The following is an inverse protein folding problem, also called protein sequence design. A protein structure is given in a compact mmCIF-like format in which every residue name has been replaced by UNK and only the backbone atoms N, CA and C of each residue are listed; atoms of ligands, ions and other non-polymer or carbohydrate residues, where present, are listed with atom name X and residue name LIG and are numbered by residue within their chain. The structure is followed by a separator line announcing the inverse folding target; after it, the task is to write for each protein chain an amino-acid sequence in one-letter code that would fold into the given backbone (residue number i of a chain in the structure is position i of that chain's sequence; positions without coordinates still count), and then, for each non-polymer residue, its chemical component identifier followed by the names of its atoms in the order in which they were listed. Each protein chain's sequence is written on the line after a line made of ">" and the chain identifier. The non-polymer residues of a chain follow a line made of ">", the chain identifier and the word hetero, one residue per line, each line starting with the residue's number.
data_IF_713887201112
#
_entry.id   IF_713887201112
#
_cell.length_a   1.000
_cell.length_b   1.000
_cell.length_c   1.000
_cell.angle_alpha   90.00
_cell.angle_beta   90.00
_cell.angle_gamma   90.00
#
_symmetry.space_group_name_H-M   'P 1'
#
loop_
_entity.id
_entity.type
_entity.pdbx_description
1 polymer ?
#
# COMPACT_ATOMS: atom_id res chain seq x y z
N UNK A 1 -16.22 25.36 51.72
CA UNK A 1 -15.86 23.89 51.63
C UNK A 1 -17.21 23.21 51.32
N UNK A 2 -16.77 23.26 49.85
CA UNK A 2 -17.52 22.96 48.56
C UNK A 2 -16.97 21.59 47.81
N UNK A 3 -16.20 20.55 48.18
CA UNK A 3 -15.28 19.71 47.65
C UNK A 3 -15.64 18.11 47.80
N UNK A 4 -16.76 18.00 48.07
CA UNK A 4 -17.17 16.27 48.13
C UNK A 4 -17.63 15.54 47.45
N UNK A 5 -18.89 16.06 46.51
CA UNK A 5 -20.08 16.02 45.62
C UNK A 5 -19.87 16.34 44.27
N UNK A 6 -18.25 16.65 44.13
CA UNK A 6 -18.20 17.12 42.60
C UNK A 6 -17.05 16.38 42.59
N UNK A 7 -16.25 15.71 43.38
CA UNK A 7 -15.01 14.63 43.36
C UNK A 7 -15.67 13.23 42.92
N UNK A 8 -16.76 12.79 43.75
CA UNK A 8 -17.99 11.86 43.67
C UNK A 8 -18.15 11.35 42.18
N UNK A 9 -18.57 12.68 41.58
CA UNK A 9 -19.17 12.80 40.11
C UNK A 9 -17.79 12.61 39.28
N UNK A 10 -16.95 13.46 39.54
CA UNK A 10 -15.69 13.11 38.35
C UNK A 10 -15.16 12.18 38.24
N UNK A 11 -14.81 11.04 39.57
CA UNK A 11 -14.66 9.99 39.54
C UNK A 11 -15.86 8.87 38.82
N UNK A 12 -16.71 9.54 38.71
CA UNK A 12 -18.09 8.24 38.58
C UNK A 12 -17.91 8.69 36.43
N UNK A 13 -17.66 10.02 36.67
CA UNK A 13 -17.72 10.40 34.65
C UNK A 13 -15.94 9.67 34.00
N UNK A 14 -15.31 9.29 35.04
CA UNK A 14 -13.58 8.92 34.85
C UNK A 14 -14.37 7.21 34.61
N UNK A 15 -15.20 6.80 35.14
CA UNK A 15 -15.42 5.54 35.03
C UNK A 15 -16.29 5.32 34.07
N UNK A 16 -17.27 5.80 33.56
CA UNK A 16 -17.81 5.91 32.43
C UNK A 16 -16.48 6.49 31.18
N UNK A 17 -16.06 7.17 31.25
CA UNK A 17 -14.83 7.41 30.22
C UNK A 17 -14.07 6.42 29.85
N UNK A 18 -13.50 5.92 31.14
CA UNK A 18 -12.66 5.15 31.07
C UNK A 18 -13.24 3.56 30.51
N UNK A 19 -14.38 2.83 30.88
CA UNK A 19 -15.36 2.00 29.90
C UNK A 19 -15.44 2.25 28.40
N UNK A 20 -15.74 3.78 27.77
CA UNK A 20 -16.41 4.28 27.08
C UNK A 20 -14.74 4.01 26.02
N UNK A 21 -13.62 4.65 26.63
CA UNK A 21 -12.16 4.81 25.99
C UNK A 21 -11.57 3.10 26.37
N UNK A 22 -12.18 2.41 26.41
CA UNK A 22 -11.82 0.49 26.44
C UNK A 22 -12.84 0.28 25.34
N UNK A 23 -14.36 0.53 25.08
CA UNK A 23 -14.77 -0.06 24.30
C UNK A 23 -14.58 1.02 22.65
N UNK A 24 -14.28 2.36 22.98
CA UNK A 24 -13.42 2.84 21.48
C UNK A 24 -12.02 3.70 22.19
N UNK A 25 -11.26 2.12 22.45
CA UNK A 25 -9.64 2.13 22.41
C UNK A 25 -9.92 1.72 20.81
N UNK A 26 -9.45 2.85 19.85
CA UNK A 26 -9.30 2.19 18.14
C UNK A 26 -8.61 0.82 18.73
N UNK A 27 -8.53 0.12 18.48
CA UNK A 27 -8.71 -1.47 17.95
C UNK A 27 -6.70 -1.36 17.95
N UNK A 28 -6.37 -1.84 19.54
CA UNK A 28 -5.04 -1.36 19.44
C UNK A 28 -4.44 -2.85 19.55
N UNK A 29 -4.36 -3.02 17.86
CA UNK A 29 -3.76 -4.62 17.96
C UNK A 29 -4.70 -5.76 17.49
N UNK A 30 -4.15 -5.99 16.17
CA UNK A 30 -2.73 -6.67 15.47
C UNK A 30 -2.39 -5.99 14.26
N UNK A 31 -1.20 -6.62 13.65
CA UNK A 31 -1.33 -5.98 12.40
C UNK A 31 -0.09 -4.78 11.48
N UNK A 32 0.09 -3.43 12.92
CA UNK A 32 0.96 -2.34 12.34
C UNK A 32 2.37 -3.07 12.67
N UNK A 33 2.87 -4.21 12.37
CA UNK A 33 4.20 -4.53 12.05
C UNK A 33 3.74 -5.05 10.55
N UNK A 34 2.76 -6.04 10.11
CA UNK A 34 3.00 -6.43 8.88
C UNK A 34 1.86 -5.81 7.51
N UNK A 35 1.55 -5.12 8.21
CA UNK A 35 0.15 -3.87 7.06
C UNK A 35 1.37 -3.36 6.26
N UNK A 36 2.73 -2.60 7.27
CA UNK A 36 3.44 -2.00 6.87
C UNK A 36 4.33 -2.63 5.34
N UNK A 37 4.44 -4.15 5.26
CA UNK A 37 5.15 -4.61 3.94
C UNK A 37 3.91 -5.13 2.97
N UNK A 38 2.99 -5.46 4.08
CA UNK A 38 1.59 -6.29 2.66
C UNK A 38 1.38 -5.22 1.72
N UNK A 39 1.42 -3.64 2.46
CA UNK A 39 0.81 -2.45 1.38
C UNK A 39 1.61 -1.61 0.53
N UNK A 40 3.13 -2.63 0.90
CA UNK A 40 4.23 -2.31 0.27
C UNK A 40 4.05 -2.68 -1.15
N UNK A 41 4.29 -4.28 -0.92
CA UNK A 41 3.89 -5.54 -1.75
C UNK A 41 2.54 -5.39 -2.82
N UNK A 42 1.45 -4.89 -2.26
CA UNK A 42 0.40 -4.81 -3.26
C UNK A 42 0.14 -3.49 -3.84
N UNK A 43 1.17 -2.21 -3.60
CA UNK A 43 1.08 -1.16 -3.91
C UNK A 43 1.93 -1.43 -5.86
N UNK A 44 3.43 -2.34 -5.21
CA UNK A 44 3.88 -2.49 -5.98
C UNK A 44 3.62 -3.53 -7.30
N UNK A 45 2.42 -4.14 -7.07
CA UNK A 45 1.57 -5.07 -8.11
C UNK A 45 0.81 -4.91 -8.78
N UNK A 46 -0.27 -3.50 -8.00
CA UNK A 46 -0.97 -2.47 -8.78
C UNK A 46 0.29 -1.83 -9.72
N UNK A 47 1.26 -0.83 -9.08
CA UNK A 47 1.68 -0.69 -10.29
C UNK A 47 2.47 -1.02 -11.58
N UNK A 48 2.68 -2.61 -11.26
CA UNK A 48 3.41 -3.23 -12.39
C UNK A 48 2.00 -3.38 -13.59
N UNK A 49 0.83 -3.75 -12.54
CA UNK A 49 -0.13 -4.15 -13.48
C UNK A 49 -1.11 -3.00 -13.92
N UNK A 50 -0.80 -2.32 -13.56
CA UNK A 50 -1.08 -0.72 -13.78
C UNK A 50 -0.42 -0.01 -15.61
N UNK A 51 0.76 -0.25 -15.37
CA UNK A 51 1.34 -0.12 -16.63
C UNK A 51 1.00 -0.94 -17.29
N UNK A 52 0.96 -2.42 -17.36
CA UNK A 52 0.75 -3.59 -18.42
C UNK A 52 -0.83 -3.10 -19.13
N UNK A 53 -1.77 -2.95 -18.15
CA UNK A 53 -3.41 -2.40 -18.43
C UNK A 53 -3.25 -0.88 -19.29
N UNK A 54 -2.44 0.04 -19.25
CA UNK A 54 -2.40 0.60 -20.15
C UNK A 54 -1.79 0.85 -21.48
N UNK A 55 -1.01 0.30 -21.09
CA UNK A 55 0.01 -0.66 -22.48
C UNK A 55 -0.80 -1.12 -23.57
N UNK A 56 -1.44 -1.78 -22.93
CA UNK A 56 -2.82 -3.25 -23.68
C UNK A 56 -3.87 -2.39 -23.86
N UNK A 57 -4.28 -1.76 -23.08
CA UNK A 57 -5.57 -1.08 -23.36
C UNK A 57 -5.54 0.27 -24.56
N UNK A 58 -4.31 0.67 -24.29
CA UNK A 58 -3.90 2.03 -25.53
C UNK A 58 -3.48 0.69 -27.06
N UNK A 59 -2.64 -0.37 -27.12
CA UNK A 59 -2.17 -0.83 -28.09
C UNK A 59 -3.65 -1.43 -28.32
N UNK A 60 -4.48 -1.78 -27.82
CA UNK A 60 -5.80 -2.54 -28.33
C UNK A 60 -6.82 -1.52 -28.92
N UNK A 61 -7.11 -0.25 -28.18
CA UNK A 61 -7.36 0.78 -29.04
C UNK A 61 -6.84 1.28 -30.27
N UNK A 62 -5.51 1.47 -30.34
CA UNK A 62 -5.14 1.55 -31.45
C UNK A 62 -4.93 0.71 -32.80
N UNK A 63 -5.37 -0.93 -32.29
CA UNK A 63 -5.05 -1.65 -33.36
C UNK A 63 -6.32 -1.45 -34.02
N UNK A 64 -7.71 -1.71 -33.13
CA UNK A 64 -9.12 -1.41 -33.25
C UNK A 64 -9.42 -0.65 -34.27
N UNK A 65 -8.56 0.85 -34.36
CA UNK A 65 -8.46 1.94 -35.12
C UNK A 65 -8.01 2.28 -36.04
N UNK A 66 -6.62 1.62 -35.95
CA UNK A 66 -6.01 1.58 -37.50
C UNK A 66 -6.06 0.12 -38.20
N UNK A 67 -6.40 -0.37 -38.05
CA UNK A 67 -6.57 -1.89 -38.24
C UNK A 67 -5.22 -2.70 -38.68
N UNK A 68 -4.12 -2.12 -37.25
CA UNK A 68 -2.85 -2.40 -37.66
C UNK A 68 -3.08 -4.28 -36.93
N UNK A 69 -2.07 -5.08 -37.63
CA UNK A 69 -2.41 -6.31 -36.95
C UNK A 69 -1.64 -5.80 -35.28
N UNK A 70 -1.76 -6.52 -35.01
CA UNK A 70 -1.29 -6.57 -33.50
C UNK A 70 0.05 -6.14 -33.16
N UNK A 71 0.53 -5.39 -33.67
CA UNK A 71 1.68 -4.49 -33.96
C UNK A 71 2.00 -3.92 -32.43
N UNK A 72 1.20 -2.48 -32.74
CA UNK A 72 1.05 -1.48 -31.69
C UNK A 72 0.35 -2.19 -30.43
N UNK A 73 0.09 -3.22 -30.09
CA UNK A 73 -0.32 -3.86 -29.20
C UNK A 73 0.58 -4.77 -28.37
N UNK A 74 1.53 -5.37 -29.25
CA UNK A 74 2.96 -5.85 -28.96
C UNK A 74 3.75 -4.44 -28.19
N UNK A 75 3.71 -3.63 -29.21
CA UNK A 75 4.73 -2.40 -28.71
C UNK A 75 4.37 -1.57 -27.83
N UNK A 76 2.66 -1.16 -27.46
CA UNK A 76 2.47 -0.51 -26.22
C UNK A 76 2.53 -1.42 -25.38
N UNK A 77 2.26 -2.76 -24.86
CA UNK A 77 2.47 -3.72 -23.51
C UNK A 77 4.20 -3.99 -23.63
N UNK A 78 4.97 -4.36 -24.04
CA UNK A 78 6.22 -3.39 -23.95
C UNK A 78 6.40 -2.35 -23.20
N UNK A 79 6.64 -1.51 -24.00
CA UNK A 79 6.15 0.15 -23.29
C UNK A 79 5.54 -0.16 -21.74
N UNK A 80 4.39 -0.43 -21.81
CA UNK A 80 3.81 -0.76 -20.20
C UNK A 80 4.00 -0.98 -19.38
N UNK A 81 4.67 -2.17 -19.92
CA UNK A 81 5.61 -3.27 -19.10
C UNK A 81 7.01 -2.72 -18.19
N UNK A 82 7.87 -2.20 -19.23
CA UNK A 82 9.09 -1.10 -18.72
C UNK A 82 8.63 -0.12 -17.79
N UNK A 83 7.74 0.48 -18.43
CA UNK A 83 7.09 1.34 -17.68
C UNK A 83 6.55 1.25 -15.98
N UNK A 84 5.74 -0.10 -16.05
CA UNK A 84 5.49 -0.55 -14.50
C UNK A 84 6.17 -1.29 -13.74
N UNK A 85 7.56 -1.87 -14.67
CA UNK A 85 8.61 -2.10 -13.45
C UNK A 85 9.18 -0.87 -12.97
N UNK A 86 9.22 -0.12 -14.07
CA UNK A 86 10.40 1.23 -13.79
C UNK A 86 9.60 2.06 -12.37
N UNK A 87 8.72 1.89 -12.79
CA UNK A 87 7.43 2.16 -11.15
C UNK A 87 8.10 1.72 -10.04
N UNK A 88 7.56 0.59 -10.27
CA UNK A 88 7.56 -0.45 -9.31
C UNK A 88 8.98 -0.35 -8.52
N UNK A 89 10.36 -0.36 -9.68
CA UNK A 89 11.68 -0.21 -8.88
C UNK A 89 11.82 1.35 -8.02
N UNK A 90 10.87 2.20 -8.33
CA UNK A 90 11.25 3.58 -8.05
C UNK A 90 10.68 3.27 -6.69
N UNK A 91 9.60 3.05 -6.78
CA UNK A 91 8.29 2.67 -4.93
C UNK A 91 9.63 1.82 -3.91
N UNK A 92 10.40 0.99 -4.69
CA UNK A 92 10.82 -0.08 -4.23
C UNK A 92 11.96 0.94 -3.59
N UNK A 93 12.99 1.59 -4.44
CA UNK A 93 14.11 2.50 -4.01
C UNK A 93 13.50 3.66 -2.89
N UNK A 94 12.19 4.15 -3.24
CA UNK A 94 11.70 5.39 -2.02
C UNK A 94 11.81 4.73 -0.74
N UNK A 95 11.27 3.26 -0.70
CA UNK A 95 11.31 2.61 0.89
C UNK A 95 12.20 2.39 1.46
N UNK A 96 13.47 1.97 0.69
CA UNK A 96 14.85 1.34 1.05
C UNK A 96 15.63 3.13 1.73
N UNK A 97 15.01 4.13 1.14
CA UNK A 97 15.90 5.41 1.25
C UNK A 97 14.89 5.70 2.15
N UNK A 98 14.14 5.50 2.89
CA UNK A 98 13.18 5.77 3.92
C UNK A 98 13.41 5.08 5.50
N UNK A 99 13.48 3.73 4.91
CA UNK A 99 13.95 2.66 6.06
C UNK A 99 15.32 2.57 6.03
N UNK A 100 16.48 2.81 5.45
CA UNK A 100 17.32 2.91 5.78
C UNK A 100 18.06 1.04 5.88
N UNK A 101 17.23 0.58 5.46
CA UNK A 101 17.40 -1.17 5.20
C UNK A 101 18.00 -1.12 3.91
N UNK A 102 19.19 -1.73 3.89
CA UNK A 102 19.79 -2.28 2.42
C UNK A 102 19.36 -3.84 1.68
N UNK A 103 19.07 -3.25 1.11
CA UNK A 103 18.59 -4.26 0.15
C UNK A 103 18.84 -5.52 0.44
N UNK A 104 17.36 -5.92 0.16
CA UNK A 104 17.17 -7.66 0.78
C UNK A 104 18.05 -8.68 -0.45
N UNK A 105 19.37 -8.94 -0.06
CA UNK A 105 20.04 -10.14 -0.54
C UNK A 105 19.28 -10.69 -0.91
N UNK A 106 18.88 -11.47 -1.81
CA UNK A 106 18.51 -12.79 -2.51
C UNK A 106 19.34 -13.31 -2.00
N UNK A 107 19.69 -14.42 -0.74
CA UNK A 107 20.02 -15.65 -0.69
C UNK A 107 19.66 -16.37 -1.65
N UNK A 108 20.26 -16.67 -2.66
CA UNK A 108 20.44 -17.61 -3.76
C UNK A 108 21.61 -18.49 -2.56
N UNK A 109 20.88 -19.12 -1.84
CA UNK A 109 21.33 -20.67 -0.66
C UNK A 109 20.94 -21.48 -1.84
N UNK A 110 21.53 -22.18 -2.64
CA UNK A 110 21.52 -23.66 -2.48
C UNK A 110 20.52 -24.97 -2.52
N UNK A 111 20.26 -25.40 -3.65
CA UNK A 111 20.69 -26.30 -4.22
C UNK A 111 21.06 -27.09 -5.30
#
# INVERSE_FOLDING_TARGET
>A
MTEEPDQERLRQLEERLSRMKRDKAPVARKEQGDFTQGEVAWRMVIEMVSGLLIGFGIGYGLDYLFGTRPILLVIFTLLGLVAGVKTMLGTAAELNAKTGQAPASRDDEGN
#
